data_IF_549724478517
#
_entry.id   IF_549724478517
#
_cell.length_a   1.000
_cell.length_b   1.000
_cell.length_c   1.000
_cell.angle_alpha   90.00
_cell.angle_beta   90.00
_cell.angle_gamma   90.00
#
_symmetry.space_group_name_H-M   'P 1'
#
loop_
_entity.id
_entity.type
_entity.pdbx_description
1 polymer ?
#
# COMPACT_ATOMS: atom_id res chain seq x y z
N UNK A 1 -11.08 -13.31 11.40
CA UNK A 1 -10.49 -13.03 9.97
C UNK A 1 -9.02 -13.71 9.69
N UNK A 2 -8.91 -14.78 8.89
CA UNK A 2 -7.75 -15.50 8.87
C UNK A 2 -6.06 -14.84 8.93
N UNK A 3 -5.29 -16.31 8.79
CA UNK A 3 -3.41 -15.13 8.37
C UNK A 3 -2.96 -16.47 7.81
N UNK A 4 -1.81 -15.79 6.96
CA UNK A 4 -1.58 -16.70 6.26
C UNK A 4 -0.19 -16.38 6.11
N UNK A 5 1.37 -17.28 5.98
CA UNK A 5 2.54 -17.33 5.98
C UNK A 5 2.75 -16.97 4.77
N UNK A 6 3.55 -15.52 4.73
CA UNK A 6 3.71 -15.43 3.22
C UNK A 6 5.23 -14.25 3.30
N UNK A 7 6.40 -14.75 2.61
CA UNK A 7 7.46 -13.71 2.72
C UNK A 7 8.35 -14.13 4.26
N UNK A 8 7.53 -15.13 4.87
CA UNK A 8 7.74 -15.29 6.51
C UNK A 8 7.24 -14.26 7.21
N UNK A 9 6.23 -13.89 6.82
CA UNK A 9 5.50 -12.30 7.73
C UNK A 9 3.83 -13.22 7.90
N UNK A 10 3.82 -13.21 9.08
CA UNK A 10 2.37 -13.26 9.42
C UNK A 10 0.99 -12.70 8.85
N UNK A 11 0.45 -12.83 7.74
CA UNK A 11 -0.37 -11.91 6.92
C UNK A 11 -1.74 -12.03 7.20
N UNK A 12 -2.29 -11.04 8.03
CA UNK A 12 -3.73 -10.76 8.39
C UNK A 12 -4.29 -11.00 6.78
N UNK A 13 -5.66 -11.16 6.31
CA UNK A 13 -6.45 -11.07 5.47
C UNK A 13 -8.25 -11.17 5.67
N UNK A 14 -8.57 -11.08 4.41
CA UNK A 14 -9.90 -11.30 4.45
C UNK A 14 -10.16 -11.67 3.08
N UNK A 15 -11.30 -12.72 2.57
CA UNK A 15 -11.89 -13.04 1.49
C UNK A 15 -13.37 -12.74 1.18
N UNK A 16 -13.48 -11.43 0.37
CA UNK A 16 -15.14 -11.11 0.37
C UNK A 16 -15.43 -11.43 -1.05
N UNK A 17 -16.64 -11.83 -1.23
CA UNK A 17 -17.74 -12.47 -2.26
C UNK A 17 -16.42 -14.00 -2.77
N UNK A 18 -17.62 -14.16 -3.87
CA UNK A 18 -16.84 -15.18 -4.90
C UNK A 18 -16.82 -14.76 -6.49
N UNK A 19 -16.01 -15.33 -7.61
CA UNK A 19 -15.84 -15.17 -8.36
C UNK A 19 -14.04 -14.95 -9.10
N UNK A 20 -13.76 -14.25 -10.45
CA UNK A 20 -12.85 -13.93 -10.64
C UNK A 20 -12.00 -13.22 -9.55
N UNK A 21 -10.71 -13.30 -9.09
CA UNK A 21 -9.94 -12.87 -8.14
C UNK A 21 -9.34 -11.53 -8.14
N UNK A 22 -9.83 -11.01 -7.59
CA UNK A 22 -9.52 -9.30 -6.86
C UNK A 22 -8.11 -9.12 -6.14
N UNK A 23 -6.85 -9.20 -5.92
CA UNK A 23 -6.12 -8.89 -4.66
C UNK A 23 -6.03 -7.62 -4.94
N UNK A 24 -5.97 -6.43 -3.23
CA UNK A 24 -6.44 -5.24 -3.20
C UNK A 24 -5.70 -5.22 -2.08
N UNK A 25 -4.28 -4.00 -2.32
CA UNK A 25 -3.53 -3.43 -1.15
C UNK A 25 -4.01 -2.43 -0.69
N UNK A 26 -4.47 -2.52 0.57
CA UNK A 26 -4.70 -1.39 1.38
C UNK A 26 -4.48 -0.22 1.45
N UNK A 27 -5.14 1.22 1.50
CA UNK A 27 -4.71 2.63 1.50
C UNK A 27 -4.12 2.64 2.90
N UNK A 28 -3.41 3.78 2.78
CA UNK A 28 -3.54 4.54 4.34
C UNK A 28 -2.02 4.69 4.61
N UNK A 29 -0.72 4.66 3.68
CA UNK A 29 0.39 4.53 4.01
C UNK A 29 1.52 3.59 5.18
N UNK A 30 1.80 4.43 6.06
CA UNK A 30 2.30 3.05 7.01
C UNK A 30 1.62 3.00 7.89
N UNK A 31 -0.33 2.52 7.44
CA UNK A 31 -1.10 2.21 8.80
C UNK A 31 -2.04 1.28 7.04
N UNK A 32 -1.70 0.86 6.33
CA UNK A 32 -2.11 0.21 5.83
C UNK A 32 -2.81 -1.62 5.81
N UNK A 33 -4.04 -0.88 6.31
CA UNK A 33 -5.13 -1.72 7.32
C UNK A 33 -6.32 -2.26 6.53
N UNK A 34 -6.88 -3.52 6.35
CA UNK A 34 -8.25 -3.79 5.75
C UNK A 34 -9.39 -2.79 6.23
N UNK A 35 -9.38 -2.15 7.24
CA UNK A 35 -10.17 -1.22 7.75
C UNK A 35 -10.48 0.47 6.66
N UNK A 36 -9.54 0.16 6.55
CA UNK A 36 -8.93 1.69 5.73
C UNK A 36 -9.66 1.73 4.20
N UNK A 37 -10.27 0.79 3.72
CA UNK A 37 -11.17 -0.25 2.78
C UNK A 37 -12.73 0.99 2.77
N UNK A 38 -12.67 1.34 3.92
CA UNK A 38 -14.15 1.31 4.91
C UNK A 38 -14.12 3.04 5.51
N UNK A 39 -12.55 3.11 5.96
CA UNK A 39 -12.97 3.90 7.34
C UNK A 39 -11.79 5.65 6.97
N UNK A 40 -11.22 5.35 5.59
CA UNK A 40 -10.28 6.25 5.36
C UNK A 40 -10.92 7.24 4.09
N UNK A 41 -11.15 8.81 4.39
CA UNK A 41 -10.99 9.63 2.90
C UNK A 41 -12.29 9.00 2.15
N UNK A 42 -11.60 9.13 0.71
CA UNK A 42 -12.52 8.80 -0.25
C UNK A 42 -13.13 7.40 -0.21
N UNK A 43 -12.53 6.49 0.70
CA UNK A 43 -12.90 4.54 0.28
C UNK A 43 -14.32 4.95 1.44
N UNK A 44 -14.25 5.61 2.19
CA UNK A 44 -15.43 5.75 3.24
C UNK A 44 -16.54 5.88 2.49
N UNK A 45 -16.52 6.93 1.42
CA UNK A 45 -17.75 7.04 0.90
C UNK A 45 -17.98 6.61 -0.12
N UNK A 46 -16.97 6.55 -1.35
CA UNK A 46 -17.13 5.04 -2.54
C UNK A 46 -17.99 3.87 -1.76
N UNK A 47 -17.25 3.48 -0.68
CA UNK A 47 -17.43 1.78 -0.37
C UNK A 47 -17.83 0.84 -1.17
N UNK A 48 -16.23 0.72 -1.66
CA UNK A 48 -15.89 -0.41 -2.92
C UNK A 48 -16.20 -1.86 -2.04
N UNK A 49 -16.05 -2.04 -1.02
CA UNK A 49 -16.15 -3.07 -0.55
C UNK A 49 -17.55 -3.40 -0.17
N UNK A 50 -18.42 -2.49 -0.64
CA UNK A 50 -19.84 -3.01 -0.79
C UNK A 50 -20.63 -3.49 -2.05
N UNK A 51 -19.52 -3.52 -2.94
CA UNK A 51 -20.03 -3.68 -4.43
C UNK A 51 -19.15 -4.61 -5.42
N UNK A 52 -17.46 -4.19 -5.04
CA UNK A 52 -16.51 -5.23 -6.26
C UNK A 52 -17.10 -6.85 -5.35
N UNK A 53 -17.08 -7.20 -4.41
CA UNK A 53 -17.48 -8.00 -3.80
C UNK A 53 -19.14 -9.38 -4.45
N UNK A 54 -19.67 -8.38 -4.70
CA UNK A 54 -20.62 -8.93 -5.60
C UNK A 54 -20.48 -9.59 -6.79
N UNK A 55 -19.35 -9.59 -7.65
CA UNK A 55 -19.00 -9.96 -8.49
C UNK A 55 -17.47 -10.39 -8.77
N UNK A 56 -16.87 -10.18 -7.67
CA UNK A 56 -15.31 -10.56 -7.63
C UNK A 56 -15.00 -11.53 -6.01
N UNK A 57 -13.97 -12.22 -6.40
CA UNK A 57 -13.56 -12.66 -4.86
C UNK A 57 -12.26 -11.42 -4.86
N UNK A 58 -12.51 -10.80 -3.73
CA UNK A 58 -11.91 -9.12 -3.31
C UNK A 58 -11.20 -9.53 -1.71
N UNK A 59 -9.77 -10.27 -1.95
CA UNK A 59 -8.83 -10.58 -0.89
C UNK A 59 -7.86 -9.48 -0.44
N UNK A 60 -8.57 -9.02 0.45
CA UNK A 60 -7.88 -7.65 1.16
C UNK A 60 -7.05 -8.13 2.03
N UNK A 61 -6.29 -7.70 2.54
CA UNK A 61 -5.39 -7.57 3.18
C UNK A 61 -4.56 -6.51 4.26
N UNK A 62 -4.27 -6.51 5.65
CA UNK A 62 -3.12 -5.36 6.33
C UNK A 62 -1.77 -6.27 5.24
N UNK A 63 -1.35 -4.54 4.79
CA UNK A 63 -0.05 -5.08 4.07
C UNK A 63 1.34 -5.05 5.54
N UNK A 64 2.74 -5.71 5.24
CA UNK A 64 3.49 -6.02 6.25
C UNK A 64 3.45 -4.61 7.20
N UNK A 65 3.86 -4.94 8.62
CA UNK A 65 4.30 -4.16 9.49
C UNK A 65 2.87 -3.39 9.54
N UNK A 66 1.44 -3.12 9.30
CA UNK A 66 0.33 -3.14 9.40
C UNK A 66 -0.34 -3.50 10.18
N UNK A 67 -1.87 -2.95 10.50
CA UNK A 67 -2.48 -3.64 11.44
C UNK A 67 -2.35 -5.06 11.94
N UNK A 68 -2.41 -5.70 11.77
CA UNK A 68 -2.09 -7.34 12.76
C UNK A 68 -1.37 -8.10 11.72
N UNK A 69 -0.97 -7.86 10.79
CA UNK A 69 0.26 -8.49 9.72
C UNK A 69 1.26 -8.29 10.84
N UNK A 70 2.51 -8.72 10.89
CA UNK A 70 3.74 -9.15 11.29
C UNK A 70 4.53 -8.45 10.34
N UNK A 71 5.82 -8.14 10.90
CA UNK A 71 6.52 -7.14 10.20
C UNK A 71 8.14 -7.68 10.43
N UNK A 72 9.02 -6.97 9.91
CA UNK A 72 10.09 -7.38 10.07
C UNK A 72 11.18 -5.90 9.98
N UNK A 73 12.38 -5.58 10.93
CA UNK A 73 12.54 -4.37 10.97
C UNK A 73 14.08 -4.67 9.83
N UNK A 74 13.84 -3.92 8.63
CA UNK A 74 14.55 -4.40 7.65
C UNK A 74 14.37 -2.82 6.78
N UNK A 75 15.15 -2.66 5.53
CA UNK A 75 15.44 -2.01 4.06
C UNK A 75 14.12 -2.21 3.59
N UNK A 76 13.10 -2.17 3.62
CA UNK A 76 11.47 -2.04 3.27
C UNK A 76 11.47 -1.61 1.92
N UNK A 77 11.78 -2.59 0.48
CA UNK A 77 11.12 -2.10 -0.57
C UNK A 77 9.97 -2.41 -1.15
N UNK A 78 9.66 -1.77 -2.29
CA UNK A 78 8.60 -2.32 -3.01
C UNK A 78 8.10 -3.70 -3.19
N UNK A 79 9.32 -4.90 -3.56
CA UNK A 79 9.44 -5.78 -3.98
C UNK A 79 9.16 -6.70 -2.79
N UNK A 80 9.36 -5.99 -0.88
CA UNK A 80 8.53 -7.07 0.04
C UNK A 80 7.54 -6.92 -0.35
N UNK A 81 6.59 -5.48 -0.65
CA UNK A 81 5.13 -5.84 -1.06
C UNK A 81 4.50 -7.04 -1.89
N UNK A 82 5.61 -7.03 -2.81
CA UNK A 82 4.97 -7.87 -3.66
C UNK A 82 4.98 -9.10 -3.20
N UNK A 83 6.65 -9.63 -2.69
CA UNK A 83 6.55 -11.00 -2.53
C UNK A 83 5.36 -11.34 -1.17
N UNK A 84 5.01 -10.54 -0.40
CA UNK A 84 4.25 -10.91 0.57
C UNK A 84 2.81 -10.52 -0.28
N UNK A 85 2.52 -10.29 -1.19
CA UNK A 85 1.14 -10.26 -2.09
C UNK A 85 1.15 -12.00 -2.70
N UNK A 86 2.35 -12.26 -3.47
CA UNK A 86 2.79 -13.49 -4.15
C UNK A 86 2.72 -14.35 -3.31
N UNK A 87 3.57 -14.83 -2.21
CA UNK A 87 2.99 -15.75 -1.00
C UNK A 87 1.61 -15.97 -0.14
N UNK A 88 0.84 -15.02 -0.53
CA UNK A 88 -0.78 -14.63 -0.05
C UNK A 88 -1.43 -15.44 -1.14
N UNK A 89 -1.65 -14.92 -2.64
CA UNK A 89 -1.93 -15.77 -3.41
C UNK A 89 -1.53 -17.26 -3.63
N UNK A 90 -0.47 -17.90 -3.50
CA UNK A 90 -0.23 -19.27 -3.10
C UNK A 90 -0.67 -19.55 -2.32
N UNK A 91 -0.59 -19.40 -0.73
CA UNK A 91 -1.31 -19.69 -0.16
C UNK A 91 -2.79 -20.20 -0.23
N UNK A 92 -3.81 -19.36 -0.89
CA UNK A 92 -5.17 -19.55 -1.20
C UNK A 92 -5.22 -19.93 -2.99
N UNK A 93 -3.66 -20.16 -3.49
CA UNK A 93 -3.70 -21.19 -4.61
C UNK A 93 -4.64 -20.72 -5.77
N UNK A 94 -4.21 -19.07 -6.22
CA UNK A 94 -4.71 -18.36 -6.80
C UNK A 94 -3.42 -18.47 -7.95
N UNK A 95 -3.41 -18.75 -8.90
CA UNK A 95 -2.42 -18.35 -9.90
C UNK A 95 -2.49 -17.24 -10.12
N UNK A 96 -3.47 -16.20 -10.93
CA UNK A 96 -3.54 -15.16 -11.13
C UNK A 96 -4.55 -14.27 -10.77
N UNK A 97 -4.31 -12.91 -10.86
CA UNK A 97 -5.89 -12.13 -10.35
C UNK A 97 -5.27 -10.78 -10.89
N UNK A 98 -6.28 -10.24 -10.83
CA UNK A 98 -6.41 -8.49 -10.95
C UNK A 98 -5.98 -7.83 -9.82
N UNK A 99 -5.09 -6.78 -9.65
CA UNK A 99 -4.38 -6.53 -9.10
C UNK A 99 -4.85 -5.16 -8.79
N UNK A 100 -5.35 -4.45 -7.74
CA UNK A 100 -5.91 -3.40 -7.50
C UNK A 100 -5.02 -2.63 -6.17
N UNK A 101 -4.36 -1.48 -6.02
CA UNK A 101 -4.28 -0.66 -4.83
C UNK A 101 -4.74 0.91 -4.84
N UNK A 102 -4.98 1.06 -3.48
CA UNK A 102 -5.40 2.73 -2.86
C UNK A 102 -4.09 3.07 -2.13
N UNK A 103 -3.98 4.70 -3.03
CA UNK A 103 -3.50 5.56 -2.28
C UNK A 103 -1.69 5.15 -2.30
N UNK A 104 -1.21 4.96 -1.31
CA UNK A 104 0.34 4.24 -1.70
C UNK A 104 0.04 2.51 -2.16
N UNK A 105 -0.68 1.92 -1.98
CA UNK A 105 -0.92 0.54 -2.29
C UNK A 105 -1.04 0.99 -4.14
N UNK A 106 -1.19 1.86 -5.06
CA UNK A 106 -0.58 1.90 -6.02
C UNK A 106 0.51 1.57 -6.26
N UNK A 107 1.66 2.08 -5.69
CA UNK A 107 3.15 1.52 -5.57
C UNK A 107 3.51 -0.05 -6.42
N UNK A 108 2.96 -0.72 -4.96
CA UNK A 108 3.04 -2.52 -5.24
C UNK A 108 2.04 -2.56 -6.12
N UNK A 109 1.16 -2.23 -6.51
CA UNK A 109 0.57 -2.67 -7.81
C UNK A 109 1.43 -2.32 -8.91
N UNK A 110 1.73 -1.75 -9.19
CA UNK A 110 2.90 -0.94 -10.56
C UNK A 110 3.66 -2.44 -10.25
N UNK A 111 4.59 -2.21 -9.06
CA UNK A 111 6.06 -2.92 -8.72
C UNK A 111 5.45 -4.98 -8.92
N UNK A 112 4.37 -5.23 -9.17
CA UNK A 112 3.71 -6.66 -9.23
C UNK A 112 3.41 -6.67 -10.65
N UNK A 113 2.91 -6.12 -11.33
CA UNK A 113 2.91 -6.15 -12.33
C UNK A 113 4.15 -6.16 -13.22
N UNK A 114 5.14 -5.02 -12.82
CA UNK A 114 6.49 -5.52 -13.50
C UNK A 114 7.09 -6.71 -13.02
N UNK A 115 6.93 -7.70 -11.95
CA UNK A 115 7.41 -8.28 -11.38
C UNK A 115 7.17 -9.76 -12.20
N UNK A 116 5.46 -9.79 -12.38
CA UNK A 116 4.87 -10.76 -12.16
C UNK A 116 3.88 -10.30 -13.42
N UNK A 117 4.24 -10.10 -14.38
CA UNK A 117 3.59 -9.75 -15.32
C UNK A 117 2.40 -10.67 -15.85
N UNK A 118 2.88 -12.50 -15.58
CA UNK A 118 2.57 -13.71 -15.98
C UNK A 118 1.35 -14.10 -15.24
N UNK A 119 1.17 -13.60 -13.75
CA UNK A 119 0.36 -13.34 -12.57
C UNK A 119 -0.81 -12.59 -12.99
N UNK A 120 -0.60 -11.47 -13.23
CA UNK A 120 -1.39 -10.10 -13.36
C UNK A 120 -2.70 -9.90 -14.60
N UNK A 121 -3.89 -10.00 -14.44
CA UNK A 121 -4.91 -10.39 -15.42
C UNK A 121 -4.67 -8.68 -15.78
N UNK A 122 -4.99 -7.43 -14.32
CA UNK A 122 -4.89 -6.14 -15.05
C UNK A 122 -4.49 -5.59 -13.85
N UNK A 123 -4.57 -4.22 -13.95
CA UNK A 123 -4.47 -3.30 -12.71
C UNK A 123 -5.18 -2.37 -12.53
N UNK A 124 -5.65 -1.87 -10.98
CA UNK A 124 -6.24 -0.55 -10.88
C UNK A 124 -5.55 -0.02 -9.89
N UNK A 125 -4.87 1.26 -10.63
CA UNK A 125 -4.50 2.54 -9.78
C UNK A 125 -4.90 3.58 -9.51
N UNK A 126 -5.78 3.01 -7.83
CA UNK A 126 -6.65 4.65 -7.26
C UNK A 126 -6.00 4.74 -6.46
N UNK A 127 -6.21 6.42 -6.82
CA UNK A 127 -5.38 7.70 -6.27
C UNK A 127 -4.28 7.56 -5.89
N UNK A 128 -3.04 7.60 -6.61
CA UNK A 128 -1.61 7.38 -6.34
C UNK A 128 -1.66 7.96 -5.70
N UNK A 129 -0.37 8.26 -4.61
CA UNK A 129 0.18 9.00 -3.92
C UNK A 129 1.62 9.87 -5.12
N UNK A 130 1.71 10.49 -4.57
CA UNK A 130 2.90 11.37 -5.04
C UNK A 130 2.74 12.30 -5.27
N UNK A 131 3.41 13.49 -5.83
CA UNK A 131 3.73 15.20 -5.56
C UNK A 131 4.74 15.53 -4.75
N UNK A 132 5.21 17.13 -5.08
CA UNK A 132 6.40 17.19 -4.21
C UNK A 132 5.66 17.51 -3.24
N UNK A 133 4.45 17.64 -2.47
CA UNK A 133 3.80 17.73 -1.00
C UNK A 133 4.27 16.97 -0.45
N UNK A 134 3.27 15.36 -0.98
CA UNK A 134 3.74 14.25 -1.02
C UNK A 134 4.97 13.48 -0.25
N UNK A 135 6.13 14.05 -1.25
CA UNK A 135 7.08 13.72 -1.30
C UNK A 135 7.92 14.31 0.40
N UNK A 136 8.13 15.85 0.40
CA UNK A 136 8.46 16.28 1.59
C UNK A 136 7.69 16.06 2.23
N UNK A 137 6.11 15.72 2.25
CA UNK A 137 5.90 15.54 3.96
C UNK A 137 6.14 14.42 4.29
N UNK A 138 6.45 13.78 3.37
CA UNK A 138 6.63 12.11 4.32
C UNK A 138 8.14 12.04 4.54
N UNK A 139 9.15 13.13 3.99
CA UNK A 139 10.71 13.07 4.06
C UNK A 139 10.86 13.85 5.87
N UNK A 140 9.76 14.39 5.97
CA UNK A 140 9.83 15.14 7.45
C UNK A 140 9.37 13.92 8.38
N UNK A 141 8.74 13.37 8.45
CA UNK A 141 7.84 12.29 9.45
C UNK A 141 8.88 11.21 10.22
N UNK A 142 9.78 11.03 8.31
CA UNK A 142 10.61 9.89 8.80
C UNK A 142 11.83 11.04 9.40
N UNK A 143 12.31 12.23 9.15
CA UNK A 143 13.14 12.88 9.84
C UNK A 143 12.85 13.39 11.34
N UNK A 144 11.29 13.66 11.74
CA UNK A 144 11.19 13.51 12.86
C UNK A 144 11.27 11.98 13.61
N UNK A 145 11.00 10.70 13.42
CA UNK A 145 11.10 9.79 13.91
C UNK A 145 12.58 9.14 13.70
N UNK A 146 13.69 9.77 13.32
CA UNK A 146 15.04 9.60 13.43
C UNK A 146 15.54 10.30 13.89
N UNK A 147 14.83 11.78 14.25
CA UNK A 147 15.56 12.42 15.81
C UNK A 147 15.22 12.16 16.89
N UNK A 148 13.95 11.28 17.51
CA UNK A 148 13.42 11.12 17.98
C UNK A 148 14.48 10.03 18.27
N UNK A 149 14.59 8.91 17.41
CA UNK A 149 15.53 7.59 17.91
C UNK A 149 16.76 8.31 18.38
N UNK A 150 17.28 9.29 17.63
CA UNK A 150 18.83 9.73 17.86
C UNK A 150 18.95 10.15 19.54
N UNK A 151 17.55 11.12 19.93
CA UNK A 151 17.10 11.65 21.35
C UNK A 151 17.33 10.06 22.08
N UNK A 152 16.33 9.46 22.17
CA UNK A 152 15.42 8.92 23.13
C UNK A 152 15.72 7.41 22.94
N UNK A 153 16.43 6.79 21.80
CA UNK A 153 17.14 5.57 21.47
C UNK A 153 15.63 4.57 21.14
N UNK A 154 15.75 3.64 20.63
CA UNK A 154 14.80 2.33 20.34
C UNK A 154 14.17 2.06 21.70
N UNK A 155 14.51 2.13 22.84
CA UNK A 155 13.45 1.74 23.91
C UNK A 155 12.25 2.64 24.39
N UNK A 156 12.94 4.25 24.11
CA UNK A 156 12.01 5.38 24.08
C UNK A 156 11.06 5.69 22.98
N UNK A 157 11.32 4.56 21.30
CA UNK A 157 10.16 4.71 20.50
C UNK A 157 8.75 3.49 21.25
N UNK A 158 9.57 2.67 22.04
CA UNK A 158 8.67 1.36 22.46
C UNK A 158 7.83 1.84 23.23
N UNK A 159 8.52 2.66 24.41
CA UNK A 159 7.73 3.56 25.57
C UNK A 159 6.34 3.89 25.14
N UNK A 160 7.09 5.18 24.13
CA UNK A 160 5.67 6.05 23.14
C UNK A 160 4.81 5.53 22.54
N UNK A 161 5.13 4.16 21.67
CA UNK A 161 4.19 3.61 20.79
C UNK A 161 3.30 2.77 21.84
N UNK A 162 3.77 2.52 23.25
CA UNK A 162 2.95 1.88 24.12
C UNK A 162 2.07 2.20 24.69
N UNK A 163 2.66 3.63 24.81
CA UNK A 163 1.45 5.23 25.32
C UNK A 163 0.69 5.56 25.37
N UNK A 164 0.22 5.70 23.89
CA UNK A 164 -0.95 5.95 22.95
C UNK A 164 -1.13 4.72 21.83
N UNK A 165 -2.44 5.06 20.89
CA UNK A 165 -2.72 4.26 19.79
C UNK A 165 -2.57 4.58 18.62
N UNK A 166 -1.80 6.30 18.82
CA UNK A 166 -2.17 7.24 17.58
C UNK A 166 -0.79 6.50 16.58
N UNK A 167 -0.91 6.27 15.09
CA UNK A 167 -0.50 5.72 14.51
C UNK A 167 1.08 6.62 13.10
N UNK A 168 1.81 6.36 12.64
CA UNK A 168 3.01 6.86 12.46
C UNK A 168 2.45 7.89 11.64
N UNK A 169 1.54 8.25 10.93
CA UNK A 169 0.56 9.36 10.43
C UNK A 169 0.04 10.48 11.39
N UNK A 170 -0.29 10.35 12.13
CA UNK A 170 -0.65 10.62 13.74
C UNK A 170 0.32 11.21 14.30
N UNK A 171 1.60 10.34 14.72
CA UNK A 171 2.57 10.44 15.66
C UNK A 171 3.96 9.96 15.09
N UNK A 172 4.38 10.51 14.26
CA UNK A 172 5.88 9.94 13.31
C UNK A 172 6.72 9.87 14.42
N UNK A 173 7.11 10.24 15.35
CA UNK A 173 7.79 9.88 16.15
C UNK A 173 8.23 8.31 16.39
N UNK A 174 6.87 7.57 16.02
CA UNK A 174 6.66 6.01 16.39
C UNK A 174 7.35 5.00 15.77
N UNK A 175 7.34 5.86 14.71
CA UNK A 175 7.99 4.91 13.37
C UNK A 175 6.85 4.15 12.78
N UNK A 176 7.73 3.70 11.47
CA UNK A 176 6.89 2.31 10.99
C UNK A 176 6.33 1.27 11.33
N UNK A 177 7.28 0.83 12.49
CA UNK A 177 7.05 -0.54 12.81
C UNK A 177 5.95 0.07 14.29
N UNK A 178 5.36 0.85 14.35
CA UNK A 178 4.57 0.98 15.86
C UNK A 178 2.93 0.08 15.92
N UNK A 179 3.21 -0.95 14.79
CA UNK A 179 1.85 -1.76 15.13
C UNK A 179 2.43 -3.25 15.60
N UNK A 180 3.85 -3.66 14.82
CA UNK A 180 3.72 -4.60 15.20
C UNK A 180 4.60 -4.55 16.80
N UNK A 181 5.42 -3.46 17.32
CA UNK A 181 5.52 -2.93 18.30
C UNK A 181 4.61 -3.18 19.22
N UNK A 182 3.09 -2.98 19.11
CA UNK A 182 1.98 -2.94 19.80
C UNK A 182 1.66 -4.36 19.95
N UNK A 183 1.97 -4.98 18.76
CA UNK A 183 1.06 -6.19 18.98
C UNK A 183 1.60 -7.64 19.75
N UNK A 184 3.07 -7.16 18.99
CA UNK A 184 4.01 -8.79 19.62
C UNK A 184 4.88 -8.14 21.44
N UNK A 185 5.03 -8.40 22.01
CA UNK A 185 5.74 -8.41 22.72
C UNK A 185 7.28 -9.09 22.15
N UNK A 186 7.63 -9.96 21.81
CA UNK A 186 8.88 -10.34 21.17
C UNK A 186 9.23 -9.29 19.74
N UNK A 187 8.59 -8.97 19.32
CA UNK A 187 8.64 -7.74 17.95
C UNK A 187 9.65 -7.04 19.15
N UNK A 188 8.59 -6.24 19.98
CA UNK A 188 9.58 -5.40 20.46
C UNK A 188 10.65 -5.13 21.53
N UNK A 189 10.92 -6.78 21.79
CA UNK A 189 11.98 -6.86 22.39
C UNK A 189 13.18 -7.08 21.82
N UNK A 190 12.71 -7.21 20.23
CA UNK A 190 13.93 -7.72 19.22
C UNK A 190 14.51 -6.72 18.69
N UNK A 191 13.17 -5.34 18.51
CA UNK A 191 12.97 -4.08 18.20
C UNK A 191 14.55 -3.40 19.44
N UNK A 192 14.16 -3.40 20.75
CA UNK A 192 14.72 -2.61 21.75
C UNK A 192 16.11 -3.46 21.68
N UNK A 193 16.56 -4.28 21.40
CA UNK A 193 18.26 -4.86 21.18
C UNK A 193 18.71 -4.72 19.85
N UNK A 194 18.14 -3.91 18.83
CA UNK A 194 18.78 -3.17 17.55
C UNK A 194 19.98 -2.38 17.84
N UNK A 195 21.23 -2.48 16.81
CA UNK A 195 21.51 -1.84 17.32
C UNK A 195 21.51 -0.02 16.27
N UNK A 196 21.45 0.94 16.89
CA UNK A 196 20.72 2.14 16.65
C UNK A 196 21.53 3.00 15.60
N UNK A 197 22.29 2.97 15.35
CA UNK A 197 23.48 3.49 14.13
C UNK A 197 23.29 2.23 13.11
N UNK A 198 22.52 1.40 12.85
CA UNK A 198 22.50 0.45 12.09
C UNK A 198 20.98 0.52 11.31
N UNK A 199 20.04 0.72 12.69
CA UNK A 199 18.79 1.03 12.66
C UNK A 199 18.68 2.41 11.66
N UNK A 200 18.99 3.46 12.03
CA UNK A 200 19.15 4.99 11.72
C UNK A 200 19.20 4.90 10.09
N UNK A 201 20.81 4.24 10.16
CA UNK A 201 20.89 3.84 8.52
C UNK A 201 19.88 2.59 7.79
N UNK A 202 19.12 1.95 8.12
CA UNK A 202 18.08 1.17 7.65
C UNK A 202 16.91 1.65 7.00
N UNK A 203 16.21 2.23 8.14
CA UNK A 203 15.61 3.64 8.09
C UNK A 203 15.43 4.62 6.92
N UNK A 204 16.82 5.47 6.94
CA UNK A 204 17.11 6.58 5.80
C UNK A 204 17.29 5.69 4.35
N UNK A 205 18.00 4.95 4.54
CA UNK A 205 17.72 3.60 3.12
C UNK A 205 16.56 3.58 2.44
N UNK A 206 15.32 3.14 3.21
CA UNK A 206 14.08 2.91 3.43
C UNK A 206 13.37 3.93 2.51
N UNK A 207 13.58 4.85 3.59
CA UNK A 207 13.04 6.32 2.82
C UNK A 207 13.23 6.94 1.51
N UNK A 208 14.44 6.70 1.21
CA UNK A 208 15.02 6.94 -0.10
C UNK A 208 14.78 6.10 -1.24
N UNK A 209 14.51 4.55 -1.36
CA UNK A 209 13.82 3.94 -1.78
C UNK A 209 11.95 3.52 -1.95
N UNK A 210 11.60 4.05 -1.00
CA UNK A 210 10.15 4.07 -1.03
C UNK A 210 9.43 5.55 -1.26
N UNK A 211 10.57 6.57 -1.45
CA UNK A 211 10.06 7.79 -1.34
C UNK A 211 10.93 8.74 -2.20
N UNK A 212 11.58 8.43 -3.45
CA UNK A 212 12.66 8.71 -4.08
C UNK A 212 12.51 10.02 -5.41
N UNK A 213 10.66 10.21 -5.52
CA UNK A 213 10.80 10.87 -6.65
C UNK A 213 9.37 11.64 -6.26
N UNK A 214 8.90 12.99 -7.26
CA UNK A 214 7.73 14.06 -6.91
C UNK A 214 6.62 13.36 -7.88
N UNK A 215 6.50 12.09 -9.04
CA UNK A 215 6.29 11.91 -9.16
C UNK A 215 5.23 10.66 -8.54
N UNK A 216 4.69 9.58 -9.44
CA UNK A 216 4.06 8.50 -8.18
C UNK A 216 5.25 7.90 -8.26
N UNK A 217 5.72 7.55 -7.09
CA UNK A 217 6.96 6.70 -6.20
C UNK A 217 6.60 5.09 -6.72
N UNK A 218 7.80 4.07 -7.36
CA UNK A 218 7.32 2.94 -7.21
C UNK A 218 8.61 2.47 -8.69
N UNK A 219 8.27 1.53 -9.17
CA UNK A 219 9.55 1.26 -10.42
C UNK A 219 9.52 2.21 -11.43
N UNK A 220 10.73 1.79 -11.84
CA UNK A 220 11.62 2.74 -12.81
C UNK A 220 10.28 2.74 -13.64
N UNK A 221 10.37 4.41 -14.94
CA UNK A 221 9.29 4.29 -15.94
C UNK A 221 9.61 3.28 -17.10
N UNK A 222 10.57 3.42 -17.08
CA UNK A 222 11.07 1.83 -18.71
C UNK A 222 10.61 0.58 -18.42
N UNK A 223 10.35 0.33 -17.09
CA UNK A 223 10.01 -1.05 -16.79
C UNK A 223 8.25 -0.59 -17.08
N UNK A 224 7.19 0.58 -16.16
CA UNK A 224 6.12 0.76 -16.71
C UNK A 224 5.71 0.64 -18.09
N UNK A 225 6.44 1.23 -18.90
CA UNK A 225 6.43 1.21 -20.77
C UNK A 225 6.41 0.00 -21.73
N UNK A 226 7.22 -0.48 -20.73
CA UNK A 226 7.15 -2.34 -21.16
C UNK A 226 6.02 -2.82 -21.18
N UNK A 227 4.84 -2.86 -20.04
CA UNK A 227 4.36 -3.56 -19.68
C UNK A 227 2.87 -3.01 -20.64
N UNK A 228 2.32 -4.38 -21.13
CA UNK A 228 1.27 -4.85 -21.63
C UNK A 228 -0.14 -5.36 -20.92
N UNK A 229 -0.18 -4.59 -19.87
CA UNK A 229 -1.38 -4.91 -18.62
C UNK A 229 -2.11 -4.27 -18.92
N UNK A 230 -3.45 -4.79 -18.86
CA UNK A 230 -4.67 -3.64 -19.24
C UNK A 230 -4.99 -2.99 -17.79
N UNK A 231 -4.46 -1.63 -18.06
CA UNK A 231 -4.67 -0.80 -16.72
C UNK A 231 -5.98 0.41 -16.45
N UNK A 232 -6.65 0.70 -15.45
CA UNK A 232 -7.60 1.62 -15.32
C UNK A 232 -6.61 2.52 -14.32
N UNK A 233 -6.37 4.14 -14.48
CA UNK A 233 -6.07 5.06 -13.19
C UNK A 233 -7.32 5.58 -12.95
N UNK A 234 -7.37 6.12 -11.97
CA UNK A 234 -8.05 6.93 -11.22
C UNK A 234 -7.70 8.06 -10.65
N UNK A 235 -7.58 9.25 -10.85
CA UNK A 235 -6.75 10.42 -10.24
C UNK A 235 -7.71 10.56 -8.64
N UNK A 236 -6.32 11.31 -7.83
CA UNK A 236 -6.94 12.28 -6.83
C UNK A 236 -6.66 13.51 -7.18
N UNK A 237 -6.79 14.38 -6.37
CA UNK A 237 -6.40 15.69 -6.12
C UNK A 237 -6.07 16.34 -5.11
N UNK A 238 -6.08 15.53 -4.29
CA UNK A 238 -4.89 16.40 -2.88
C UNK A 238 -3.62 16.31 -2.17
N UNK A 239 -3.17 16.91 -1.24
CA UNK A 239 -2.12 17.03 -0.96
C UNK A 239 -0.75 15.81 -1.06
N UNK A 240 -1.32 14.58 -1.05
CA UNK A 240 -1.03 13.49 -1.16
C UNK A 240 -1.17 12.67 -2.44
N UNK A 241 -1.99 13.32 -2.81
CA UNK A 241 -2.74 12.24 -4.33
C UNK A 241 -2.51 13.30 -5.50
N UNK A 242 -1.67 14.07 -5.61
CA UNK A 242 -1.40 14.49 -6.61
C UNK A 242 -2.03 14.26 -8.34
N UNK A 243 -3.08 14.70 -9.28
CA UNK A 243 -3.55 14.73 -10.27
C UNK A 243 -2.21 14.45 -11.14
N UNK A 244 -0.75 14.95 -10.70
CA UNK A 244 0.54 14.85 -11.91
C UNK A 244 0.93 13.25 -11.74
N UNK A 245 0.89 12.76 -9.89
CA UNK A 245 1.27 11.60 -10.18
C UNK A 245 0.09 10.50 -11.09
N UNK A 246 -1.09 10.55 -11.01
CA UNK A 246 -2.01 10.23 -11.85
C UNK A 246 -1.96 9.99 -13.35
N UNK A 247 -0.96 11.20 -13.82
CA UNK A 247 -1.18 11.30 -15.17
C UNK A 247 0.54 10.92 -15.39
N UNK A 248 1.32 10.72 -14.89
CA UNK A 248 2.37 10.25 -14.78
C UNK A 248 2.31 8.65 -15.07
N UNK A 249 1.26 7.87 -14.31
CA UNK A 249 1.07 6.51 -13.95
C UNK A 249 0.18 6.34 -15.71
N UNK A 250 -0.54 7.41 -16.32
CA UNK A 250 -0.84 7.05 -17.50
C UNK A 250 0.00 7.20 -18.68
N UNK A 251 0.67 8.08 -18.69
CA UNK A 251 1.88 8.11 -19.32
C UNK A 251 2.97 7.32 -19.49
N UNK A 252 3.33 6.28 -18.62
CA UNK A 252 3.92 5.08 -17.97
C UNK A 252 3.25 4.21 -18.60
N UNK A 253 2.10 4.08 -18.11
CA UNK A 253 1.28 2.65 -18.54
C UNK A 253 0.43 2.94 -19.86
N UNK A 254 1.35 2.40 -20.99
CA UNK A 254 0.75 2.81 -22.53
C UNK A 254 -0.50 1.75 -22.28
N UNK A 255 -1.22 2.97 -22.73
CA UNK A 255 -2.48 2.25 -23.29
C UNK A 255 -3.42 2.12 -22.06
N UNK A 256 -3.45 2.69 -21.04
CA UNK A 256 -4.69 2.67 -19.92
C UNK A 256 -5.29 3.52 -20.01
N UNK A 257 -6.48 2.90 -19.50
CA UNK A 257 -7.23 3.70 -19.22
C UNK A 257 -7.63 4.82 -18.13
N UNK A 258 -7.56 5.65 -18.31
CA UNK A 258 -7.38 7.24 -17.63
C UNK A 258 -9.51 7.35 -17.05
N UNK A 259 -9.32 6.89 -16.07
CA UNK A 259 -11.03 7.88 -15.57
C UNK A 259 -10.90 9.40 -15.26
N UNK A 260 -11.12 10.26 -15.95
CA UNK A 260 -10.77 11.87 -15.80
C UNK A 260 -12.11 12.42 -15.11
N UNK A 261 -12.51 11.85 -13.99
CA UNK A 261 -13.46 11.76 -13.57
C UNK A 261 -12.87 12.76 -11.69
N UNK A 262 -13.73 14.19 -12.17
CA UNK A 262 -13.14 15.41 -10.67
C UNK A 262 -13.87 14.29 -9.96
N UNK A 263 -12.27 14.21 -8.28
CA UNK A 263 -12.74 13.84 -7.37
C UNK A 263 -13.83 14.09 -6.42
N UNK A 264 -14.52 15.25 -6.29
CA UNK A 264 -15.97 15.84 -5.94
C UNK A 264 -16.79 14.84 -6.48
N UNK A 265 -17.05 14.29 -7.63
CA UNK A 265 -17.85 13.65 -8.35
C UNK A 265 -17.49 12.03 -8.46
N UNK A 266 -16.57 11.49 -7.76
CA UNK A 266 -16.01 10.06 -8.10
C UNK A 266 -16.60 9.64 -6.42
N UNK A 267 -18.42 8.97 -6.53
CA UNK A 267 -19.02 8.94 -5.76
C UNK A 267 -19.13 7.43 -5.48
N UNK A 268 -20.55 7.18 -4.41
CA UNK A 268 -20.61 5.24 -4.13
C UNK A 268 -21.72 5.25 -6.06
N UNK A 269 -22.46 5.89 -6.20
CA UNK A 269 -23.00 5.21 -7.31
C UNK A 269 -22.32 5.43 -8.54
N UNK A 270 -21.24 5.84 -9.09
CA UNK A 270 -20.11 6.08 -10.06
C UNK A 270 -18.96 5.05 -10.17
N UNK A 271 -18.54 5.38 -8.96
CA UNK A 271 -16.76 4.76 -8.74
C UNK A 271 -16.72 3.25 -8.99
N UNK A 272 -17.67 2.81 -7.99
CA UNK A 272 -17.73 1.22 -8.21
C UNK A 272 -18.00 0.57 -9.56
N UNK A 273 -18.65 1.23 -9.92
CA UNK A 273 -19.28 0.79 -11.35
C UNK A 273 -18.14 0.78 -12.34
N UNK A 274 -17.85 1.99 -12.08
CA UNK A 274 -16.52 2.36 -13.55
C UNK A 274 -15.26 1.01 -12.87
N UNK A 275 -15.26 0.49 -11.91
CA UNK A 275 -14.19 -0.32 -11.40
C UNK A 275 -14.35 -1.27 -12.22
N UNK A 276 -15.48 -2.12 -12.05
CA UNK A 276 -16.45 -2.80 -12.66
C UNK A 276 -16.06 -3.07 -13.74
N UNK A 277 -17.39 -2.47 -14.34
CA UNK A 277 -17.02 -2.58 -15.74
C UNK A 277 -16.16 -2.62 -16.79
N UNK A 278 -14.75 -1.96 -15.62
CA UNK A 278 -13.40 -2.17 -16.39
C UNK A 278 -13.33 -3.45 -16.45
N UNK A 279 -12.78 -3.88 -15.27
CA UNK A 279 -12.85 -5.40 -14.86
C UNK A 279 -13.30 -6.47 -15.71
N UNK A 280 -14.66 -6.15 -16.04
CA UNK A 280 -15.44 -6.82 -16.73
C UNK A 280 -15.26 -7.55 -18.12
N UNK A 281 -14.48 -5.68 -18.71
CA UNK A 281 -13.99 -5.59 -20.03
C UNK A 281 -13.01 -6.56 -20.20
N UNK A 282 -12.02 -6.48 -19.18
CA UNK A 282 -10.45 -7.36 -19.12
C UNK A 282 -10.59 -8.82 -19.02
N UNK A 283 -11.69 -9.05 -18.39
CA UNK A 283 -11.64 -10.42 -17.95
C UNK A 283 -12.50 -11.74 -19.07
N UNK A 284 -13.33 -10.81 -20.20
CA UNK A 284 -13.41 -11.64 -21.34
C UNK A 284 -12.64 -11.78 -22.39
#
# INVERSE_FOLDING_TARGET
MPFAESDGIRTRYDVLGDGPPLLMYSPGGFDARIEQWTGLGVYKRIKLLDHLPKKYKCIVFDRRENGQSGGRVERITWNHYVRQAVGLLDALKIDKAHIMGGCMGCSPVAAFGVAHPERTLSMVIFWPVGGAKYRISSHQRFARHLAFVEENGLQGVIDLVRSHDKNFSADPRGGPWGQPIRNSAEFADSYARLDKAQYLLTVTAMVRGLIDRDTAPGVEPEELMALAIPSLVVPGNDDFHATSAARYMQECLKGSDYWDMPVDHQTEANTPQRILDFLDRVSG
#
